data_IF_334878474621
#
_entry.id   IF_334878474621
#
_cell.length_a   1.000
_cell.length_b   1.000
_cell.length_c   1.000
_cell.angle_alpha   90.00
_cell.angle_beta   90.00
_cell.angle_gamma   90.00
#
_symmetry.space_group_name_H-M   'P 1'
#
loop_
_entity.id
_entity.type
_entity.pdbx_description
1 polymer ?
#
# COMPACT_ATOMS: atom_id res chain seq x y z
N UNK A 1 -10.86 5.80 -13.14
CA UNK A 1 -11.41 5.78 -11.67
C UNK A 1 -10.82 4.54 -10.98
N UNK A 2 -10.49 3.64 -11.66
CA UNK A 2 -9.62 1.97 -11.28
C UNK A 2 -8.57 2.66 -10.95
N UNK A 3 -8.00 4.08 -11.94
CA UNK A 3 -6.17 4.20 -11.69
C UNK A 3 -6.05 4.43 -10.44
N UNK A 4 -6.52 5.15 -9.44
CA UNK A 4 -6.30 5.94 -7.73
C UNK A 4 -6.39 4.83 -6.85
N UNK A 5 -7.25 3.70 -7.10
CA UNK A 5 -7.16 1.85 -6.14
C UNK A 5 -6.11 1.24 -7.13
N UNK A 6 -5.87 1.34 -8.11
CA UNK A 6 -4.87 0.70 -8.62
C UNK A 6 -3.21 1.13 -8.67
N UNK A 7 -3.36 2.61 -8.18
CA UNK A 7 -1.78 3.42 -7.97
C UNK A 7 -1.65 2.73 -6.48
N UNK A 8 -2.92 2.81 -5.67
CA UNK A 8 -2.55 2.29 -4.32
C UNK A 8 -2.10 0.85 -4.11
N UNK A 9 -2.79 0.06 -4.99
CA UNK A 9 -2.67 -1.17 -4.81
C UNK A 9 -0.68 -1.70 -5.81
N UNK A 10 -0.05 -0.97 -6.62
CA UNK A 10 0.93 -0.48 -6.83
C UNK A 10 1.88 0.03 -5.91
N UNK A 11 1.33 0.99 -5.47
CA UNK A 11 2.41 1.27 -4.03
C UNK A 11 2.62 0.43 -3.29
N UNK A 12 1.54 -0.68 -2.79
CA UNK A 12 1.43 -1.73 -1.58
C UNK A 12 2.18 -3.13 -1.94
N UNK A 13 2.11 -2.82 -3.51
CA UNK A 13 2.79 -4.16 -4.28
C UNK A 13 4.82 -3.50 -3.71
N UNK A 14 4.79 -2.28 -3.82
CA UNK A 14 6.08 -1.94 -3.95
C UNK A 14 6.68 -1.98 -2.13
N UNK A 15 5.64 -1.52 -1.21
CA UNK A 15 5.74 -1.59 0.15
C UNK A 15 6.12 -0.47 0.37
N UNK A 16 5.49 0.55 -0.36
CA UNK A 16 5.51 1.93 -0.03
C UNK A 16 4.61 2.03 1.15
N UNK A 17 4.34 3.19 2.29
CA UNK A 17 3.91 3.70 2.87
C UNK A 17 3.04 4.55 2.72
N UNK A 18 1.36 5.01 2.68
CA UNK A 18 0.94 5.41 2.74
C UNK A 18 0.10 6.33 4.01
N UNK A 19 0.92 7.89 4.26
CA UNK A 19 0.41 8.17 5.31
C UNK A 19 -1.31 9.02 5.08
N UNK A 20 -1.52 9.37 4.64
CA UNK A 20 -2.64 10.09 4.31
C UNK A 20 -3.41 10.21 2.63
N UNK A 21 -4.40 9.76 2.53
CA UNK A 21 -5.53 9.74 1.65
C UNK A 21 -6.75 10.82 1.51
N UNK A 22 -6.32 12.01 0.82
CA UNK A 22 -7.55 12.69 0.28
C UNK A 22 -8.39 12.44 -1.02
N UNK A 23 -9.79 12.64 -0.58
CA UNK A 23 -10.53 12.35 -1.77
C UNK A 23 -12.04 13.56 -2.04
N UNK A 24 -11.91 13.76 -3.15
CA UNK A 24 -13.32 14.87 -3.03
C UNK A 24 -14.50 13.97 -2.72
N UNK A 25 -14.95 14.96 -2.37
CA UNK A 25 -16.82 13.80 -2.04
C UNK A 25 -17.41 13.41 -3.66
N UNK A 26 -17.29 15.08 -4.69
CA UNK A 26 -17.57 14.50 -5.64
C UNK A 26 -16.77 14.11 -6.72
N UNK A 27 -16.33 13.16 -7.12
CA UNK A 27 -15.95 12.65 -7.81
C UNK A 27 -16.92 11.58 -8.96
N UNK A 28 -16.72 11.26 -10.07
CA UNK A 28 -17.14 10.60 -11.43
C UNK A 28 -17.38 9.39 -11.00
N UNK A 29 -18.20 8.13 -11.35
CA UNK A 29 -18.90 7.08 -11.40
C UNK A 29 -18.11 6.49 -9.72
N UNK A 30 -17.83 6.79 -8.99
CA UNK A 30 -17.79 6.55 -7.34
C UNK A 30 -17.56 7.89 -6.46
N UNK A 31 -18.11 8.14 -5.15
CA UNK A 31 -18.11 8.96 -4.09
C UNK A 31 -16.53 8.85 -3.88
N UNK A 32 -16.14 9.67 -2.84
CA UNK A 32 -15.53 10.07 -2.43
C UNK A 32 -15.14 9.24 -1.34
N UNK A 33 -16.09 8.70 -0.68
CA UNK A 33 -16.90 8.52 0.66
C UNK A 33 -16.06 6.59 0.69
N UNK A 34 -17.13 6.18 -1.33
CA UNK A 34 -16.93 4.54 -1.55
C UNK A 34 -15.39 4.41 -2.06
N UNK A 35 -14.79 5.62 -2.24
CA UNK A 35 -13.00 5.25 -2.86
C UNK A 35 -12.54 5.50 -1.31
N UNK A 36 -12.66 5.92 -0.48
CA UNK A 36 -11.63 6.09 0.81
C UNK A 36 -12.28 4.53 1.39
N UNK A 37 -13.16 4.15 1.62
CA UNK A 37 -13.67 2.79 1.99
C UNK A 37 -12.82 1.87 1.84
N UNK A 38 -12.92 1.49 -0.23
CA UNK A 38 -11.80 0.50 -0.69
C UNK A 38 -10.34 0.78 -0.32
N UNK A 39 -10.34 2.37 -0.34
CA UNK A 39 -8.71 2.29 0.33
C UNK A 39 -7.99 2.17 1.63
N UNK A 40 -9.56 1.69 2.49
CA UNK A 40 -8.92 1.18 3.91
C UNK A 40 -8.46 -0.22 3.89
N UNK A 41 -8.97 -1.05 2.62
CA UNK A 41 -8.82 -2.45 2.43
C UNK A 41 -7.67 -2.39 2.11
N UNK A 42 -6.77 -1.53 1.45
CA UNK A 42 -5.14 -1.46 0.68
C UNK A 42 -4.28 -1.08 1.99
N UNK A 43 -4.60 0.10 2.31
CA UNK A 43 -4.08 1.19 4.11
C UNK A 43 -4.52 1.26 4.74
N UNK A 44 -5.20 0.07 6.11
CA UNK A 44 -5.78 0.66 6.70
C UNK A 44 -5.66 1.42 8.07
N UNK A 45 -4.08 1.88 7.82
CA UNK A 45 -3.57 2.69 8.81
C UNK A 45 -3.23 3.89 8.28
N UNK A 46 -4.12 4.10 6.90
CA UNK A 46 -3.39 5.65 6.60
C UNK A 46 -4.89 6.04 7.13
N UNK A 47 -4.41 7.54 6.99
CA UNK A 47 -6.05 8.52 7.45
C UNK A 47 -6.09 9.30 6.47
N UNK A 48 -7.53 9.50 6.59
CA UNK A 48 -8.88 9.70 5.93
C UNK A 48 -9.48 11.08 5.66
N UNK A 49 -9.44 12.02 4.58
CA UNK A 49 -9.65 12.78 4.05
C UNK A 49 -10.59 13.36 3.46
N UNK A 50 -11.74 13.65 3.93
CA UNK A 50 -12.40 14.09 2.87
C UNK A 50 -12.61 15.93 2.38
N UNK A 51 -12.53 16.16 1.21
CA UNK A 51 -12.94 17.60 0.62
C UNK A 51 -14.07 17.09 0.23
N UNK A 52 -14.97 18.48 0.62
CA UNK A 52 -16.10 18.78 0.12
C UNK A 52 -16.68 20.21 0.06
N UNK A 53 -18.10 20.17 -0.58
CA UNK A 53 -18.36 21.48 -0.69
C UNK A 53 -19.31 22.11 0.03
N UNK A 54 -20.00 23.00 0.49
CA UNK A 54 -20.91 23.40 1.40
C UNK A 54 -22.15 23.08 1.14
N UNK A 55 -22.58 22.64 0.15
CA UNK A 55 -23.96 21.80 -0.46
C UNK A 55 -23.63 20.75 -0.13
N UNK A 56 -23.10 20.17 0.20
CA UNK A 56 -23.02 18.34 0.58
C UNK A 56 -22.67 18.24 1.69
N UNK A 57 -22.54 19.21 3.06
CA UNK A 57 -22.62 19.08 4.17
C UNK A 57 -23.01 17.86 4.94
N UNK A 58 -24.55 17.86 4.58
CA UNK A 58 -25.25 17.06 5.38
C UNK A 58 -24.77 15.59 4.89
N UNK A 59 -24.52 15.07 3.78
CA UNK A 59 -24.17 14.24 3.13
C UNK A 59 -22.92 13.76 3.88
N UNK A 60 -21.96 14.70 3.88
CA UNK A 60 -20.53 14.69 4.36
C UNK A 60 -20.90 13.69 5.80
N UNK A 61 -21.85 14.61 6.80
CA UNK A 61 -21.97 14.25 8.22
C UNK A 61 -22.19 12.86 8.51
N UNK A 62 -23.48 12.52 7.74
CA UNK A 62 -23.72 10.96 7.33
C UNK A 62 -22.23 10.05 7.25
N UNK A 63 -21.71 10.43 6.29
CA UNK A 63 -20.67 9.27 5.89
C UNK A 63 -19.27 9.57 7.04
N UNK A 64 -19.01 10.38 7.41
CA UNK A 64 -18.44 10.37 8.65
C UNK A 64 -18.78 9.64 9.45
N UNK A 65 -20.19 8.84 10.09
CA UNK A 65 -20.29 7.87 10.78
C UNK A 65 -20.13 6.38 10.12
N UNK A 66 -19.81 6.63 8.79
CA UNK A 66 -19.94 5.14 8.14
C UNK A 66 -18.44 4.55 7.68
N UNK A 67 -17.47 5.74 7.85
CA UNK A 67 -16.06 5.09 7.18
C UNK A 67 -14.90 5.76 8.51
N UNK A 68 -15.55 6.56 9.30
CA UNK A 68 -14.33 6.82 10.62
C UNK A 68 -13.38 7.70 9.99
N UNK A 69 -14.19 8.56 9.03
CA UNK A 69 -13.29 9.72 9.16
C UNK A 69 -12.13 10.75 9.82
N UNK A 70 -10.79 10.48 9.53
CA UNK A 70 -10.11 11.28 10.65
C UNK A 70 -10.11 13.03 10.20
N UNK A 71 -10.70 13.15 9.35
CA UNK A 71 -10.93 14.78 9.21
C UNK A 71 -11.45 15.27 7.73
N UNK A 72 -12.32 16.14 7.55
CA UNK A 72 -12.85 16.47 6.09
C UNK A 72 -12.27 18.21 6.02
N UNK A 73 -12.17 18.52 4.92
CA UNK A 73 -11.90 19.86 4.27
C UNK A 73 -12.87 20.80 3.58
N UNK A 74 -13.00 21.63 3.88
CA UNK A 74 -14.19 22.85 3.02
C UNK A 74 -13.53 23.22 2.28
N UNK A 75 -13.87 23.09 0.61
CA UNK A 75 -14.06 23.87 -0.07
C UNK A 75 -14.56 25.42 -0.26
N UNK A 76 -13.78 26.77 -0.36
CA UNK A 76 -12.40 26.95 -0.73
C UNK A 76 -11.53 26.26 0.53
N UNK A 77 -10.10 26.01 0.41
CA UNK A 77 -9.25 25.89 1.20
C UNK A 77 -8.38 27.07 1.28
N UNK A 78 -8.48 27.85 -0.01
CA UNK A 78 -7.36 29.34 0.02
C UNK A 78 -7.88 30.36 1.14
N UNK A 79 -6.45 30.74 1.90
CA UNK A 79 -5.33 30.37 1.72
C UNK A 79 -4.82 28.85 2.25
N UNK A 80 -4.21 27.97 1.61
CA UNK A 80 -3.85 26.56 2.05
C UNK A 80 -2.98 26.77 3.31
N UNK A 81 -2.30 27.47 3.29
CA UNK A 81 -1.75 27.59 4.47
C UNK A 81 -2.16 27.65 6.03
N UNK A 82 -3.59 28.40 5.96
CA UNK A 82 -3.95 28.62 6.95
C UNK A 82 -5.67 26.95 6.66
N UNK A 83 -5.62 26.80 6.31
CA UNK A 83 -7.10 25.80 6.23
C UNK A 83 -6.66 24.27 5.41
N UNK A 84 -5.64 24.11 5.04
CA UNK A 84 -5.06 22.58 4.82
C UNK A 84 -3.92 22.19 5.27
N UNK A 85 -2.67 23.46 5.06
CA UNK A 85 -1.46 22.67 5.38
C UNK A 85 -1.65 22.25 7.01
N UNK A 86 -1.86 23.19 8.02
CA UNK A 86 -2.32 22.72 9.26
C UNK A 86 -2.76 21.39 9.58
N UNK A 87 -3.65 20.87 8.86
CA UNK A 87 -4.81 20.04 8.96
C UNK A 87 -3.68 18.62 8.57
N UNK A 88 -3.12 18.73 7.39
CA UNK A 88 -2.51 17.79 6.65
C UNK A 88 -1.34 17.47 7.46
N UNK A 89 -0.06 18.37 8.50
CA UNK A 89 0.39 18.36 9.34
C UNK A 89 -0.01 17.31 10.59
N UNK A 90 -1.03 17.54 11.16
CA UNK A 90 -1.69 17.21 12.31
C UNK A 90 -1.86 15.58 11.83
N UNK A 91 -2.61 15.34 10.90
CA UNK A 91 -2.73 13.82 10.60
C UNK A 91 -1.24 13.23 10.37
N UNK A 92 -0.56 13.90 9.71
CA UNK A 92 0.87 13.02 9.00
C UNK A 92 1.52 12.68 10.80
N UNK A 93 1.41 13.94 11.51
CA UNK A 93 1.93 13.45 12.88
C UNK A 93 1.57 12.54 13.41
N UNK A 94 -0.11 12.60 13.77
CA UNK A 94 -0.99 12.05 14.02
C UNK A 94 -0.56 9.99 13.48
N UNK A 95 -0.34 10.29 12.20
CA UNK A 95 -0.11 8.54 11.76
C UNK A 95 1.22 8.48 11.70
N UNK A 96 2.41 9.21 11.99
CA UNK A 96 3.63 8.79 12.77
C UNK A 96 3.69 8.18 14.02
N UNK A 97 2.59 9.04 15.42
CA UNK A 97 3.14 8.28 16.31
C UNK A 97 2.00 7.56 16.32
N UNK A 98 1.03 7.10 15.19
CA UNK A 98 0.23 5.96 15.43
C UNK A 98 1.29 4.73 15.91
N UNK A 99 0.36 3.41 16.32
CA UNK A 99 1.29 2.53 16.80
C UNK A 99 0.99 1.57 15.30
N UNK A 100 -0.08 1.68 14.68
CA UNK A 100 0.04 0.91 13.06
C UNK A 100 1.35 0.99 12.59
N UNK A 101 2.15 -0.39 12.36
CA UNK A 101 2.99 -0.92 11.80
C UNK A 101 2.53 -2.08 10.48
N UNK A 102 2.52 -1.63 9.65
CA UNK A 102 2.19 -2.36 8.43
C UNK A 102 3.40 -3.85 8.22
N UNK A 103 2.95 -5.13 8.92
CA UNK A 103 4.22 -6.18 9.05
C UNK A 103 4.59 -6.12 7.89
N UNK A 104 6.09 -5.35 7.32
CA UNK A 104 6.90 -5.90 6.27
C UNK A 104 7.27 -7.43 5.97
N UNK A 105 6.59 -7.39 4.61
CA UNK A 105 6.10 -8.82 4.63
C UNK A 105 7.70 -8.64 2.75
N UNK A 106 8.14 -9.98 2.72
CA UNK A 106 8.96 -10.53 1.77
C UNK A 106 8.02 -10.42 0.43
N UNK A 107 7.84 -10.28 -0.78
CA UNK A 107 7.24 -10.62 -2.08
C UNK A 107 8.40 -11.34 -2.68
N UNK A 108 7.31 -12.92 -3.13
CA UNK A 108 7.79 -13.91 -3.98
C UNK A 108 7.25 -13.95 -4.91
N UNK A 109 8.37 -13.71 -6.21
CA UNK A 109 7.40 -14.07 -7.61
C UNK A 109 7.99 -15.31 -7.94
N UNK A 110 7.78 -15.95 -8.28
CA UNK A 110 8.30 -17.54 -8.95
C UNK A 110 7.60 -18.28 -9.89
N UNK A 111 8.29 -19.53 -10.50
CA UNK A 111 6.71 -20.12 -11.05
C UNK A 111 6.14 -21.21 -10.33
N UNK A 112 5.23 -22.04 -10.49
CA UNK A 112 4.59 -22.38 -9.37
C UNK A 112 5.26 -23.78 -9.10
N UNK A 113 5.70 -24.55 -9.97
CA UNK A 113 6.53 -26.12 -9.98
C UNK A 113 8.51 -25.68 -9.99
N UNK A 114 8.39 -24.54 -9.81
CA UNK A 114 9.96 -24.40 -9.33
C UNK A 114 10.36 -25.01 -8.50
N UNK A 115 11.82 -25.98 -8.35
CA UNK A 115 12.46 -26.49 -7.14
C UNK A 115 12.92 -25.28 -6.57
N UNK A 116 13.68 -24.38 -7.01
CA UNK A 116 14.30 -22.97 -6.50
C UNK A 116 13.44 -22.14 -5.71
N UNK A 117 12.09 -21.80 -6.50
CA UNK A 117 10.88 -21.51 -5.78
C UNK A 117 10.31 -21.98 -4.62
N UNK A 118 10.58 -23.30 -4.63
CA UNK A 118 10.29 -23.97 -3.15
C UNK A 118 11.24 -23.98 -2.37
N UNK A 119 12.42 -24.32 -2.30
CA UNK A 119 13.72 -23.78 -1.64
C UNK A 119 13.17 -22.64 -0.45
N UNK A 120 13.33 -21.66 -1.28
CA UNK A 120 12.86 -19.93 -1.08
C UNK A 120 11.98 -19.60 -0.08
N UNK A 121 10.49 -20.74 -0.53
CA UNK A 121 9.60 -20.66 0.42
C UNK A 121 9.69 -20.99 1.84
N UNK A 122 10.09 -22.29 1.54
CA UNK A 122 10.33 -23.14 2.59
C UNK A 122 11.60 -22.74 3.59
N UNK A 123 12.57 -21.99 3.05
CA UNK A 123 13.52 -20.74 4.00
C UNK A 123 13.10 -20.39 4.87
N UNK A 124 12.30 -19.23 4.17
CA UNK A 124 11.05 -18.02 4.70
C UNK A 124 10.80 -18.47 5.23
N UNK A 125 9.72 -19.53 5.02
CA UNK A 125 8.77 -20.39 6.07
C UNK A 125 9.00 -20.78 7.16
N UNK A 126 10.54 -21.57 7.47
CA UNK A 126 11.12 -22.49 8.66
C UNK A 126 11.91 -21.33 9.31
N UNK A 127 11.97 -20.34 9.12
CA UNK A 127 12.56 -19.16 9.68
C UNK A 127 11.29 -17.87 10.29
N UNK A 128 10.34 -18.24 10.06
CA UNK A 128 9.38 -17.48 10.17
C UNK A 128 9.67 -15.92 9.85
N UNK A 129 9.89 -16.07 8.71
CA UNK A 129 9.80 -14.76 7.70
C UNK A 129 8.61 -13.98 7.64
N UNK A 130 7.95 -13.84 7.70
CA UNK A 130 6.36 -13.04 6.61
C UNK A 130 6.61 -13.39 4.86
N UNK A 131 6.19 -13.60 4.30
CA UNK A 131 6.17 -13.50 2.98
C UNK A 131 4.73 -13.77 2.22
N UNK A 132 4.91 -12.90 1.29
CA UNK A 132 3.38 -13.47 0.16
C UNK A 132 4.40 -13.82 -1.15
N UNK A 133 3.32 -15.29 -1.87
CA UNK A 133 3.45 -15.56 -3.14
C UNK A 133 2.80 -15.20 -4.27
N UNK A 134 3.74 -14.92 -5.22
CA UNK A 134 2.76 -14.67 -6.62
C UNK A 134 3.59 -15.24 -7.56
N UNK A 135 2.62 -15.67 -8.31
CA UNK A 135 2.79 -16.49 -9.32
C UNK A 135 3.43 -15.63 -10.71
N UNK A 136 4.38 -15.91 -11.86
CA UNK A 136 5.39 -15.13 -12.81
C UNK A 136 3.90 -14.58 -13.67
N UNK A 137 3.08 -15.50 -13.54
CA UNK A 137 2.37 -15.40 -14.57
C UNK A 137 1.28 -14.13 -14.41
N UNK A 138 0.93 -14.54 -13.41
CA UNK A 138 -0.23 -13.08 -13.11
C UNK A 138 -0.22 -11.60 -12.96
N UNK A 139 -1.07 -11.17 -13.51
CA UNK A 139 -0.51 -9.81 -13.66
C UNK A 139 -0.33 -8.77 -12.57
N UNK A 140 0.05 -8.84 -11.37
CA UNK A 140 0.81 -8.68 -10.17
C UNK A 140 1.99 -9.13 -10.20
N UNK A 141 2.54 -10.46 -10.51
CA UNK A 141 3.38 -10.83 -10.52
C UNK A 141 4.08 -10.79 -11.52
N UNK A 142 3.69 -10.05 -12.80
CA UNK A 142 4.22 -9.24 -13.95
C UNK A 142 4.88 -8.45 -13.42
N UNK A 143 3.72 -7.47 -12.65
CA UNK A 143 4.01 -6.26 -12.29
C UNK A 143 5.21 -5.88 -11.25
N UNK A 144 5.40 -7.06 -10.25
CA UNK A 144 6.49 -6.84 -9.43
C UNK A 144 7.63 -7.10 -9.90
N UNK A 145 7.70 -7.73 -11.28
CA UNK A 145 9.30 -8.23 -12.28
C UNK A 145 9.40 -6.66 -12.36
N UNK A 146 8.47 -6.33 -13.31
CA UNK A 146 8.47 -4.59 -14.11
C UNK A 146 9.42 -3.85 -12.99
N UNK A 147 8.58 -3.62 -12.08
CA UNK A 147 8.92 -2.74 -10.78
C UNK A 147 10.37 -3.02 -10.36
N UNK A 148 10.75 -4.27 -10.46
CA UNK A 148 12.09 -4.85 -10.01
C UNK A 148 13.25 -4.65 -10.95
N UNK A 149 12.91 -4.04 -12.24
CA UNK A 149 13.75 -4.39 -13.63
C UNK A 149 14.00 -5.66 -13.79
N UNK A 150 12.94 -6.68 -13.57
CA UNK A 150 13.21 -7.73 -14.31
C UNK A 150 12.35 -8.48 -15.10
N UNK A 151 12.66 -9.04 -16.26
CA UNK A 151 12.09 -9.52 -17.97
C UNK A 151 11.28 -11.20 -17.08
N UNK A 152 11.40 -11.44 -15.87
CA UNK A 152 10.89 -13.10 -15.47
C UNK A 152 11.86 -14.02 -16.26
N UNK A 153 12.88 -13.96 -16.56
CA UNK A 153 13.57 -15.23 -16.98
C UNK A 153 14.48 -16.04 -15.88
N UNK A 154 14.66 -15.14 -15.18
CA UNK A 154 15.44 -15.73 -13.62
C UNK A 154 15.10 -15.44 -12.45
N UNK A 155 14.35 -16.47 -12.01
CA UNK A 155 13.26 -16.94 -10.72
C UNK A 155 14.17 -17.80 -9.68
N UNK A 156 13.47 -17.54 -8.67
CA UNK A 156 12.61 -16.65 -8.13
C UNK A 156 12.99 -15.44 -8.22
N UNK A 157 12.46 -14.27 -7.89
CA UNK A 157 12.63 -13.06 -7.82
C UNK A 157 11.75 -12.98 -6.03
N UNK A 158 12.92 -12.71 -5.14
CA UNK A 158 12.34 -11.85 -3.48
C UNK A 158 12.79 -10.60 -3.34
N UNK A 159 11.55 -10.30 -3.15
CA UNK A 159 11.41 -8.26 -2.85
C UNK A 159 11.35 -8.69 -1.51
N UNK A 160 12.55 -7.98 -1.17
CA UNK A 160 12.69 -8.48 1.00
C UNK A 160 12.07 -7.16 1.15
N UNK A 161 11.55 -6.69 2.36
CA UNK A 161 11.01 -5.76 3.07
C UNK A 161 10.98 -4.42 2.96
N UNK A 162 12.86 -3.97 2.67
CA UNK A 162 13.06 -2.74 2.51
C UNK A 162 13.04 -2.69 0.79
N UNK A 163 12.40 -3.25 0.00
CA UNK A 163 12.31 -2.91 -1.14
C UNK A 163 13.40 -3.50 -2.01
N UNK A 164 14.50 -3.95 -1.50
CA UNK A 164 15.66 -4.65 -2.06
C UNK A 164 15.29 -5.90 -2.90
N UNK A 165 15.32 -6.26 -4.27
CA UNK A 165 15.48 -6.90 -5.18
C UNK A 165 16.44 -7.87 -5.14
N UNK A 166 16.03 -9.41 -4.66
CA UNK A 166 17.08 -10.36 -4.80
C UNK A 166 16.56 -11.58 -6.09
N UNK A 167 17.58 -11.67 -6.78
CA UNK A 167 17.58 -12.99 -7.84
C UNK A 167 18.03 -13.73 -7.84
N UNK A 168 16.89 -14.83 -7.52
CA UNK A 168 17.51 -16.45 -7.54
C UNK A 168 18.05 -16.58 -6.31
N UNK A 169 18.05 -16.10 -5.01
CA UNK A 169 18.89 -15.61 -3.81
C UNK A 169 19.36 -17.54 -3.37
N UNK A 170 20.11 -17.65 -2.78
CA UNK A 170 20.61 -19.09 -1.90
C UNK A 170 20.48 -18.51 -0.12
N UNK A 171 20.05 -19.72 0.52
CA UNK A 171 19.86 -19.08 1.87
C UNK A 171 20.66 -18.23 2.54
N UNK A 172 22.23 -18.02 2.37
CA UNK A 172 23.18 -17.06 3.45
C UNK A 172 22.31 -15.66 2.40
N UNK A 173 22.62 -15.16 1.41
CA UNK A 173 22.03 -14.24 0.43
C UNK A 173 20.79 -13.81 0.98
N UNK A 174 19.84 -14.82 1.24
CA UNK A 174 18.32 -14.45 2.04
C UNK A 174 18.70 -14.04 3.39
N UNK A 175 19.17 -14.78 3.81
CA UNK A 175 19.59 -14.54 5.45
C UNK A 175 19.73 -13.16 5.97
N UNK A 176 20.98 -12.61 4.84
CA UNK A 176 21.84 -11.26 5.47
C UNK A 176 20.94 -10.58 5.34
N UNK A 177 19.26 -10.40 4.43
CA UNK A 177 18.45 -9.33 4.24
C UNK A 177 17.26 -9.33 4.66
N UNK A 178 16.86 -10.36 5.24
CA UNK A 178 15.61 -10.58 6.57
C UNK A 178 16.25 -10.49 7.97
N UNK A 179 17.32 -10.10 8.17
CA UNK A 179 17.58 -10.03 9.47
C UNK A 179 17.96 -11.33 10.24
N UNK A 180 18.44 -12.29 9.43
CA UNK A 180 18.64 -13.35 10.40
C UNK A 180 20.17 -13.86 10.40
N UNK A 181 21.10 -13.01 9.90
CA UNK A 181 22.67 -12.95 10.02
C UNK A 181 23.33 -12.76 11.25
#
# INVERSE_FOLDING_TARGET
MDAALDALKELKLRGDQVAVILADYRMPQMNGIEFLEQALDVYPGARRVLLTAYADTNAAIDAINVIDLDHYLLKPWDPPEEKLYPVLDDLLDAWRTSDYRPVPTCKVVGHRWSARSSDVREFLARNQVPYRWYSSDTPEGQRLLSAAGQDGERLPLVITPDGTPLVEPDGPALAARVGLA
#
